data_IF_929561062599
#
_entry.id   IF_929561062599
#
_cell.length_a   1.000
_cell.length_b   1.000
_cell.length_c   1.000
_cell.angle_alpha   90.00
_cell.angle_beta   90.00
_cell.angle_gamma   90.00
#
_symmetry.space_group_name_H-M   'P 1'
#
loop_
_entity.id
_entity.type
_entity.pdbx_description
1 polymer ?
#
# COMPACT_ATOMS: atom_id res chain seq x y z
N UNK A 1 8.87 -0.32 -7.01
CA UNK A 1 7.74 0.04 -6.10
C UNK A 1 6.63 -1.01 -5.46
N UNK A 2 6.21 -1.64 -6.67
CA UNK A 2 5.17 -2.89 -6.43
C UNK A 2 5.86 -3.95 -5.61
N UNK A 3 7.01 -4.34 -6.33
CA UNK A 3 7.43 -5.55 -5.84
C UNK A 3 7.99 -5.23 -3.98
N UNK A 4 8.27 -4.20 -3.83
CA UNK A 4 9.09 -3.29 -2.88
C UNK A 4 7.54 -3.55 -1.63
N UNK A 5 6.57 -3.31 -1.91
CA UNK A 5 5.31 -2.76 -1.28
C UNK A 5 4.80 -4.98 -0.87
N UNK A 6 5.35 -5.31 -1.96
CA UNK A 6 4.86 -7.07 -2.05
C UNK A 6 5.95 -7.68 -0.63
N UNK A 7 6.88 -7.18 -0.97
CA UNK A 7 8.28 -7.31 -0.11
C UNK A 7 7.89 -7.22 1.61
N UNK A 8 8.10 -5.94 2.00
CA UNK A 8 7.58 -5.03 3.08
C UNK A 8 6.31 -6.57 3.53
N UNK A 9 5.15 -6.01 2.84
CA UNK A 9 3.71 -6.75 3.12
C UNK A 9 4.70 -7.59 3.91
N UNK A 10 5.01 -9.11 3.22
CA UNK A 10 5.45 -10.35 3.33
C UNK A 10 6.50 -10.73 4.45
N UNK A 11 7.07 -9.40 4.72
CA UNK A 11 8.38 -9.34 5.86
C UNK A 11 6.85 -9.46 7.34
N UNK A 12 6.56 -8.56 6.87
CA UNK A 12 5.28 -8.33 8.35
C UNK A 12 4.15 -9.21 8.65
N UNK A 13 3.83 -9.60 7.43
CA UNK A 13 2.39 -10.80 7.76
C UNK A 13 3.56 -12.42 7.72
N UNK A 14 4.31 -12.21 7.45
CA UNK A 14 4.86 -13.85 7.39
C UNK A 14 4.92 -14.63 8.96
N UNK A 15 5.33 -13.44 9.97
CA UNK A 15 5.15 -14.17 11.45
C UNK A 15 4.26 -13.25 11.96
N UNK A 16 3.74 -13.82 12.95
CA UNK A 16 3.02 -13.54 14.17
C UNK A 16 3.50 -13.00 15.33
N UNK A 17 4.69 -12.91 15.36
CA UNK A 17 5.51 -11.65 15.93
C UNK A 17 6.02 -10.08 15.84
N UNK A 18 5.82 -10.26 14.23
CA UNK A 18 5.85 -8.83 13.43
C UNK A 18 4.32 -8.16 13.19
N UNK A 19 3.60 -9.07 12.68
CA UNK A 19 1.88 -8.84 12.70
C UNK A 19 1.22 -8.38 13.30
N UNK A 20 1.33 -8.66 15.32
CA UNK A 20 1.05 -8.39 16.27
C UNK A 20 1.12 -7.17 17.18
N UNK A 21 2.95 -6.85 17.00
CA UNK A 21 3.32 -5.46 17.46
C UNK A 21 3.15 -3.92 15.80
N UNK A 22 2.45 -4.53 14.86
CA UNK A 22 1.88 -3.64 13.79
C UNK A 22 0.58 -3.49 13.91
N UNK A 23 -0.14 -4.25 15.00
CA UNK A 23 -1.50 -4.28 14.74
C UNK A 23 -1.73 -3.48 15.59
N UNK A 24 -0.78 -3.78 16.47
CA UNK A 24 -0.68 -2.46 17.83
C UNK A 24 -0.39 -1.11 17.69
N UNK A 25 0.83 -0.86 17.05
CA UNK A 25 1.47 0.35 15.94
C UNK A 25 0.03 1.29 15.36
N UNK A 26 -0.45 0.53 14.52
CA UNK A 26 -1.58 0.88 13.94
C UNK A 26 -3.17 1.59 15.00
N UNK A 27 -3.20 0.38 15.99
CA UNK A 27 -3.95 1.14 16.67
C UNK A 27 -3.99 2.38 17.71
N UNK A 28 -2.34 2.71 18.05
CA UNK A 28 -2.19 3.76 19.05
C UNK A 28 -1.54 4.72 17.91
N UNK A 29 -1.60 4.50 16.67
CA UNK A 29 -1.56 6.10 15.84
C UNK A 29 -3.13 7.00 15.59
N UNK A 30 -2.86 7.54 16.15
CA UNK A 30 -4.02 8.70 16.15
C UNK A 30 -4.46 9.19 14.85
N UNK A 31 -3.47 9.04 13.86
CA UNK A 31 -3.60 9.67 12.39
C UNK A 31 -4.22 8.89 11.44
N UNK A 32 -4.45 7.39 11.74
CA UNK A 32 -5.36 6.23 11.28
C UNK A 32 -6.52 6.35 10.91
N UNK A 33 -7.42 7.30 10.67
CA UNK A 33 -8.93 7.28 10.21
C UNK A 33 -9.72 5.57 9.67
N UNK A 34 -8.53 4.76 9.12
CA UNK A 34 -9.02 3.80 8.43
C UNK A 34 -8.90 2.41 9.73
N UNK A 35 -10.30 1.82 9.68
CA UNK A 35 -10.36 0.53 10.21
C UNK A 35 -9.66 -0.28 9.66
N UNK A 36 -8.50 0.19 8.87
CA UNK A 36 -7.52 -0.94 8.70
C UNK A 36 -6.72 -1.06 9.22
N UNK A 37 -6.84 -2.47 10.18
CA UNK A 37 -5.54 -2.91 11.05
C UNK A 37 -4.40 -3.86 10.39
N UNK A 38 -4.41 -4.18 8.86
CA UNK A 38 -3.91 -5.48 8.55
C UNK A 38 -3.30 -5.07 6.99
N UNK A 39 -1.82 -5.34 7.36
CA UNK A 39 -1.40 -5.18 5.79
C UNK A 39 -1.93 -6.42 4.45
N UNK A 40 -2.90 -6.11 3.58
CA UNK A 40 -3.45 -6.73 2.69
C UNK A 40 -2.21 -7.55 1.71
N UNK A 41 -2.71 -8.48 1.64
CA UNK A 41 -1.64 -9.29 0.59
C UNK A 41 -1.87 -8.66 -0.98
N UNK A 42 -0.79 -7.97 -1.37
CA UNK A 42 -0.70 -7.56 -2.79
C UNK A 42 -0.60 -8.11 -3.81
N UNK A 43 -0.16 -9.43 -3.75
CA UNK A 43 -0.27 -10.46 -5.03
C UNK A 43 -1.17 -10.67 -5.29
N UNK A 44 -2.41 -9.86 -6.31
CA UNK A 44 -3.92 -9.93 -6.21
C UNK A 44 -3.66 -10.36 -7.80
N UNK A 45 -4.79 -11.16 -8.28
CA UNK A 45 -4.87 -11.59 -10.15
C UNK A 45 -5.66 -9.97 -10.57
N UNK A 46 -6.40 -9.29 -9.68
CA UNK A 46 -7.06 -8.52 -10.08
C UNK A 46 -6.41 -6.68 -9.99
N UNK A 47 -6.60 -6.45 -11.57
CA UNK A 47 -5.60 -4.84 -11.16
C UNK A 47 -6.75 -3.63 -9.69
N UNK A 48 -7.82 -4.04 -9.40
CA UNK A 48 -8.56 -3.40 -8.51
C UNK A 48 -8.48 -3.64 -7.57
N UNK A 49 -7.73 -4.64 -6.96
CA UNK A 49 -7.15 -4.92 -5.69
C UNK A 49 -5.75 -5.07 -5.61
N UNK A 50 -5.04 -4.96 -6.42
CA UNK A 50 -3.49 -4.08 -6.35
C UNK A 50 -3.85 -2.64 -6.26
N UNK A 51 -4.70 -1.69 -6.91
CA UNK A 51 -5.21 -0.46 -6.43
C UNK A 51 -5.27 -0.18 -4.60
N UNK A 52 -6.26 -1.20 -4.30
CA UNK A 52 -6.96 -0.96 -3.09
C UNK A 52 -5.56 -1.23 -2.04
N UNK A 53 -5.19 -2.59 -2.28
CA UNK A 53 -3.38 -3.06 -1.70
C UNK A 53 -2.39 -2.02 -1.53
N UNK A 54 -2.42 -1.11 -2.61
CA UNK A 54 -1.63 0.18 -2.56
C UNK A 54 -1.95 1.22 -1.92
N UNK A 55 -3.09 1.65 -1.91
CA UNK A 55 -3.67 2.26 -1.23
C UNK A 55 -4.32 2.26 0.33
N UNK A 56 -4.29 0.69 0.92
CA UNK A 56 -4.32 0.47 2.25
C UNK A 56 -2.53 0.36 2.59
N UNK A 57 -1.39 0.23 1.87
CA UNK A 57 0.03 0.43 1.93
C UNK A 57 -0.34 1.51 2.36
N UNK A 58 0.05 2.54 2.02
CA UNK A 58 -0.46 4.35 1.74
C UNK A 58 -0.83 4.44 2.83
N UNK A 59 -1.92 4.17 3.28
CA UNK A 59 -2.98 4.59 4.44
C UNK A 59 -2.17 4.41 5.91
N UNK A 60 -1.45 3.26 5.82
CA UNK A 60 -0.69 2.34 6.75
C UNK A 60 0.93 2.30 6.56
N UNK A 61 1.43 3.38 5.77
CA UNK A 61 2.93 4.07 5.78
C UNK A 61 3.57 4.06 6.82
N UNK A 62 2.97 5.01 7.77
CA UNK A 62 3.52 5.66 9.51
C UNK A 62 3.88 4.10 10.41
N UNK A 63 2.68 3.63 10.32
CA UNK A 63 2.76 2.72 11.18
C UNK A 63 3.86 1.45 10.64
N UNK A 64 3.99 1.63 9.68
CA UNK A 64 4.97 0.13 9.00
C UNK A 64 6.35 1.13 8.86
N UNK A 65 6.60 2.24 9.27
CA UNK A 65 7.61 3.24 8.97
C UNK A 65 8.19 2.86 10.20
N UNK A 66 7.44 2.88 11.41
CA UNK A 66 7.74 3.00 12.93
C UNK A 66 8.19 1.54 13.40
N UNK A 67 7.34 0.56 12.77
CA UNK A 67 7.76 -0.77 13.05
C UNK A 67 9.08 -1.45 12.90
N UNK A 68 9.23 -0.30 11.27
CA UNK A 68 10.73 -1.08 11.39
C UNK A 68 12.05 -0.23 11.65
N UNK A 69 11.14 0.92 11.91
CA UNK A 69 12.65 1.89 13.10
C UNK A 69 12.57 0.27 14.01
N UNK A 70 11.92 0.48 15.21
CA UNK A 70 11.40 -0.26 15.93
C UNK A 70 12.47 -1.43 15.82
N UNK A 71 11.86 -2.41 14.94
CA UNK A 71 12.75 -3.34 14.46
C UNK A 71 14.35 -3.20 14.39
N UNK A 72 14.91 -2.47 13.89
CA UNK A 72 16.46 -1.78 12.95
C UNK A 72 16.91 -1.49 14.85
N UNK A 73 16.35 -0.73 15.69
CA UNK A 73 17.18 -0.31 16.72
C UNK A 73 16.35 -0.52 18.38
N UNK A 74 15.60 -2.09 18.01
CA UNK A 74 15.31 -2.31 19.28
C UNK A 74 15.85 -3.75 19.73
N UNK A 75 15.70 -4.34 20.62
CA UNK A 75 16.45 -6.05 20.41
C UNK A 75 15.70 -7.33 20.16
N UNK A 76 15.77 -6.98 18.83
CA UNK A 76 15.29 -8.10 18.11
C UNK A 76 17.37 -9.07 17.65
N UNK A 77 16.98 -10.33 16.91
CA UNK A 77 18.10 -11.16 16.12
C UNK A 77 18.75 -10.44 15.35
N UNK A 78 19.81 -10.34 14.57
CA UNK A 78 20.63 -9.48 14.28
C UNK A 78 20.29 -9.66 12.80
N UNK A 79 19.85 -10.85 12.33
CA UNK A 79 19.43 -10.92 11.12
C UNK A 79 18.35 -10.29 10.82
N UNK A 80 17.14 -10.42 11.62
CA UNK A 80 15.92 -9.29 11.86
C UNK A 80 16.49 -7.79 11.69
N UNK A 81 17.15 -7.40 12.06
CA UNK A 81 17.50 -6.09 12.41
C UNK A 81 18.55 -5.57 11.04
N UNK A 82 18.71 -6.71 10.50
CA UNK A 82 19.28 -6.21 9.13
C UNK A 82 18.25 -6.34 7.93
N UNK A 83 17.10 -7.41 7.67
CA UNK A 83 16.52 -7.13 7.19
C UNK A 83 15.41 -6.00 7.37
N UNK A 84 15.38 -5.74 8.54
CA UNK A 84 14.62 -4.55 9.17
C UNK A 84 14.93 -3.18 8.27
N UNK A 85 16.34 -3.11 8.65
CA UNK A 85 17.30 -2.14 8.55
C UNK A 85 17.08 -1.70 6.71
N UNK A 86 17.04 -2.76 5.83
CA UNK A 86 17.39 -2.90 4.58
C UNK A 86 15.54 -2.22 3.76
N UNK A 87 15.03 -3.12 4.51
CA UNK A 87 13.85 -2.30 3.90
C UNK A 87 13.03 -1.02 4.42
N UNK A 88 13.97 -0.48 5.65
CA UNK A 88 13.36 0.74 6.36
C UNK A 88 14.07 1.32 5.22
N UNK A 89 15.55 1.50 4.85
CA UNK A 89 15.94 2.15 3.82
C UNK A 89 15.22 2.53 2.69
N UNK A 90 15.10 1.26 2.04
CA UNK A 90 14.36 0.90 0.92
C UNK A 90 12.72 1.79 0.88
N UNK A 91 12.09 1.68 2.01
CA UNK A 91 11.03 2.47 1.98
C UNK A 91 10.91 4.23 2.21
N UNK A 92 12.05 4.31 3.19
CA UNK A 92 13.12 6.06 3.19
C UNK A 92 13.46 6.72 2.11
N UNK A 93 13.62 6.00 0.91
CA UNK A 93 14.82 6.29 -0.72
C UNK A 93 13.42 6.93 -1.44
N UNK A 94 14.06 8.27 -1.35
CA UNK A 94 13.22 9.35 -2.25
C UNK A 94 12.25 8.43 -2.96
N UNK A 95 13.24 8.04 -4.04
CA UNK A 95 12.54 7.27 -5.06
C UNK A 95 11.30 5.98 -5.02
N UNK A 96 11.22 5.99 -4.04
CA UNK A 96 10.03 5.04 -3.40
C UNK A 96 8.84 5.90 -3.07
N UNK A 97 8.79 6.75 -2.28
CA UNK A 97 8.26 7.67 -1.48
C UNK A 97 7.71 9.23 -2.95
N UNK A 98 8.41 9.02 -3.64
CA UNK A 98 8.08 9.56 -4.88
C UNK A 98 6.82 8.83 -5.76
N UNK A 99 7.52 7.62 -6.19
CA UNK A 99 6.86 6.72 -7.13
C UNK A 99 5.99 6.22 -6.21
N UNK A 100 5.62 5.96 -4.50
CA UNK A 100 4.48 6.19 -4.21
C UNK A 100 3.16 6.95 -4.19
N UNK A 101 3.75 8.23 -4.26
CA UNK A 101 2.54 9.69 -3.73
C UNK A 101 2.83 9.58 -5.37
N UNK A 102 3.01 9.45 -6.52
CA UNK A 102 2.57 9.77 -7.65
C UNK A 102 1.56 8.58 -8.09
N UNK A 103 2.03 7.56 -7.59
CA UNK A 103 1.22 6.19 -8.16
C UNK A 103 -0.56 6.61 -7.42
N UNK A 104 -0.82 7.06 -6.06
CA UNK A 104 -1.68 6.96 -5.50
C UNK A 104 -2.70 8.01 -6.51
N UNK A 105 -2.01 9.04 -6.98
CA UNK A 105 -2.30 9.99 -7.36
C UNK A 105 -3.50 10.03 -8.62
N UNK A 106 -2.77 8.91 -9.61
CA UNK A 106 -3.21 7.93 -10.74
C UNK A 106 -4.00 6.90 -10.00
N UNK A 107 -3.98 6.36 -8.91
CA UNK A 107 -4.91 5.27 -8.80
C UNK A 107 -6.28 6.22 -7.97
N UNK A 108 -6.02 7.30 -7.37
CA UNK A 108 -7.23 7.67 -7.18
C UNK A 108 -8.09 8.55 -8.80
N UNK A 109 -7.38 9.04 -9.45
CA UNK A 109 -8.56 8.95 -10.68
C UNK A 109 -8.95 8.13 -11.62
N UNK A 110 -7.64 7.11 -11.26
CA UNK A 110 -8.20 5.42 -12.34
C UNK A 110 -9.21 4.61 -11.99
N UNK A 111 -9.70 4.82 -10.43
CA UNK A 111 -10.16 4.12 -10.01
C UNK A 111 -11.67 3.34 -10.00
N UNK A 112 -12.81 5.05 -10.46
CA UNK A 112 -14.08 4.31 -10.69
C UNK A 112 -14.07 3.62 -12.20
N UNK A 113 -12.95 4.01 -13.12
CA UNK A 113 -13.04 3.47 -14.48
C UNK A 113 -12.65 1.69 -14.53
N UNK A 114 -11.77 1.85 -13.85
CA UNK A 114 -11.40 0.32 -13.08
C UNK A 114 -12.04 -0.05 -12.51
N UNK A 115 -12.74 -0.09 -11.83
CA UNK A 115 -13.95 -0.66 -10.80
C UNK A 115 -15.14 -1.42 -11.98
N UNK A 116 -15.27 -0.28 -12.87
CA UNK A 116 -16.65 -0.42 -13.83
C UNK A 116 -16.42 -1.36 -14.46
N UNK A 117 -15.01 -1.45 -15.57
CA UNK A 117 -14.68 -2.42 -16.11
C UNK A 117 -14.25 -3.85 -16.29
N UNK A 118 -13.96 -3.76 -14.94
CA UNK A 118 -13.74 -5.51 -14.15
C UNK A 118 -14.96 -5.93 -13.08
N UNK A 119 -16.10 -5.03 -13.56
CA UNK A 119 -17.71 -5.17 -13.50
C UNK A 119 -17.79 -6.74 -13.92
N UNK A 120 -18.99 -7.39 -12.88
CA UNK A 120 -19.29 -8.71 -13.65
C UNK A 120 -20.76 -8.19 -14.51
N UNK A 121 -20.84 -7.21 -14.33
CA UNK A 121 -21.63 -6.10 -15.23
C UNK A 121 -21.56 -4.65 -15.75
N UNK A 122 -21.34 -4.82 -16.69
CA UNK A 122 -21.21 -3.23 -17.60
C UNK A 122 -22.24 -2.58 -18.08
N UNK A 123 -22.18 -1.48 -17.67
CA UNK A 123 -22.90 -0.38 -18.13
C UNK A 123 -22.01 0.10 -19.24
N UNK A 124 -22.29 0.35 -19.88
CA UNK A 124 -21.28 0.38 -21.72
C UNK A 124 -21.25 1.67 -21.53
N UNK A 125 -22.72 2.34 -21.34
CA UNK A 125 -22.73 4.15 -21.47
C UNK A 125 -21.92 4.49 -20.43
N UNK A 126 -22.15 4.41 -19.16
CA UNK A 126 -21.23 4.57 -18.46
C UNK A 126 -19.85 4.59 -18.06
N UNK A 127 -19.54 3.30 -19.05
CA UNK A 127 -17.96 3.06 -18.80
C UNK A 127 -17.53 4.30 -20.23
N UNK A 128 -18.08 4.77 -21.24
CA UNK A 128 -17.34 5.78 -22.43
C UNK A 128 -17.48 7.18 -21.54
N UNK A 129 -18.57 7.37 -20.68
CA UNK A 129 -18.72 8.74 -19.84
C UNK A 129 -17.12 8.81 -18.86
N UNK A 130 -16.96 7.83 -18.43
CA UNK A 130 -16.03 8.05 -17.16
C UNK A 130 -14.55 7.81 -17.95
N UNK A 131 -14.46 7.02 -19.17
CA UNK A 131 -13.06 6.99 -19.65
C UNK A 131 -12.65 8.17 -20.43
N UNK A 132 -13.78 9.05 -20.85
CA UNK A 132 -13.93 10.18 -21.62
C UNK A 132 -13.72 11.33 -20.58
N UNK A 133 -14.34 11.44 -19.35
CA UNK A 133 -13.65 11.87 -18.20
C UNK A 133 -12.32 12.00 -17.43
N UNK A 134 -11.86 10.56 -17.58
CA UNK A 134 -10.38 10.27 -16.88
C UNK A 134 -9.18 10.73 -18.32
N UNK A 135 -9.52 10.65 -19.32
CA UNK A 135 -8.66 11.21 -20.75
C UNK A 135 -8.64 12.46 -20.29
N UNK A 136 -9.97 13.47 -20.42
CA UNK A 136 -9.93 15.08 -19.92
C UNK A 136 -9.32 15.42 -18.46
N UNK A 137 -8.92 14.72 -17.10
CA UNK A 137 -8.29 14.90 -16.27
C UNK A 137 -6.57 14.39 -16.19
N UNK A 138 -6.27 13.47 -17.11
CA UNK A 138 -5.26 13.08 -17.64
C UNK A 138 -4.15 14.04 -18.21
N UNK A 139 -4.98 15.10 -19.49
CA UNK A 139 -4.52 15.23 -20.34
C UNK A 139 -4.41 16.87 -20.02
N UNK A 140 -4.86 17.54 -19.39
CA UNK A 140 -5.01 19.17 -18.62
C UNK A 140 -4.12 18.83 -17.69
#
# INVERSE_FOLDING_TARGET
MLKHVKEVTNFINISQTRNMPFAETVHNSSETDSKKTRLPDVCRTRWVEHIKGLSTFEDLFIPVFNLLDDMTNGKYNPSLRTDASDLLSLISDFEFVAIMVITRNIFDITLPATQLLQGKSIDVMEGIELVSSLKTSVVN
#
